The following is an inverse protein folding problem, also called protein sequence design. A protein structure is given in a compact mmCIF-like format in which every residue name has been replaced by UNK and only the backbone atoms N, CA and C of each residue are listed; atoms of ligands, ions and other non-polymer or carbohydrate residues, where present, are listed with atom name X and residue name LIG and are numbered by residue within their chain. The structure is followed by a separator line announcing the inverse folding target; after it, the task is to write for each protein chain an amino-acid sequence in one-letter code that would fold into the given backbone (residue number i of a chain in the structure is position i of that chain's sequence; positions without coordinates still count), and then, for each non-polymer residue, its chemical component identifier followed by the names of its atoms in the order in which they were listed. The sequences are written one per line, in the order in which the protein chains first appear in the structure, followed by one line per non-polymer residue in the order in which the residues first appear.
data_IF_858511633671
#
_entry.id   IF_858511633671
#
_cell.length_a   1.000
_cell.length_b   1.000
_cell.length_c   1.000
_cell.angle_alpha   90.00
_cell.angle_beta   90.00
_cell.angle_gamma   90.00
#
_symmetry.space_group_name_H-M   'P 1'
#
loop_
_entity.id
_entity.type
_entity.pdbx_description
1 polymer ?
#
# COMPACT_ATOMS: atom_id res chain seq x y z
N UNK A 1 60.07 27.40 -36.03
CA UNK A 1 59.90 28.58 -35.32
C UNK A 1 58.76 28.99 -35.74
N UNK A 2 57.64 29.04 -35.60
CA UNK A 2 56.31 29.88 -35.15
C UNK A 2 55.05 29.07 -34.67
N UNK A 3 54.95 28.91 -33.21
CA UNK A 3 53.89 28.15 -32.29
C UNK A 3 52.57 29.77 -32.50
N UNK A 4 51.52 29.38 -32.96
CA UNK A 4 50.20 30.06 -33.05
C UNK A 4 49.52 29.60 -31.56
N UNK A 5 49.15 30.70 -30.13
CA UNK A 5 48.52 30.17 -29.40
C UNK A 5 46.86 30.45 -29.52
N UNK A 6 46.05 29.76 -29.18
CA UNK A 6 44.49 29.57 -29.22
C UNK A 6 44.15 28.90 -28.16
N UNK A 7 44.10 30.47 -27.03
CA UNK A 7 43.36 29.67 -26.07
C UNK A 7 41.66 29.18 -26.13
N UNK A 8 41.65 28.07 -25.60
CA UNK A 8 40.14 27.74 -25.47
C UNK A 8 39.82 27.90 -23.81
N UNK A 9 38.72 29.07 -23.88
CA UNK A 9 37.94 29.55 -22.66
C UNK A 9 37.13 28.06 -21.95
N UNK A 10 37.38 27.62 -20.92
CA UNK A 10 36.30 26.15 -20.39
C UNK A 10 35.63 26.85 -19.31
N UNK A 11 34.52 26.87 -20.10
CA UNK A 11 32.93 27.76 -18.96
C UNK A 11 32.63 26.20 -18.08
N UNK A 12 32.94 26.70 -17.05
CA UNK A 12 32.62 25.39 -16.12
C UNK A 12 31.44 25.57 -15.41
N UNK A 13 30.36 25.14 -15.83
CA UNK A 13 28.98 25.16 -15.04
C UNK A 13 28.93 24.58 -13.86
N UNK A 14 28.98 25.70 -12.59
CA UNK A 14 28.91 25.15 -11.42
C UNK A 14 27.43 25.28 -11.31
N UNK A 15 26.90 23.57 -10.85
CA UNK A 15 25.10 23.76 -10.24
C UNK A 15 25.58 24.09 -8.93
N UNK A 16 24.94 24.99 -8.28
CA UNK A 16 24.40 25.33 -7.09
C UNK A 16 23.24 24.54 -6.97
N UNK A 17 23.00 24.02 -5.58
CA UNK A 17 21.75 23.84 -5.17
C UNK A 17 20.98 24.89 -4.74
N UNK A 18 20.23 24.79 -5.36
CA UNK A 18 18.86 25.79 -5.43
C UNK A 18 18.35 25.21 -3.87
N UNK A 19 18.45 25.93 -2.74
CA UNK A 19 17.45 25.92 -1.93
C UNK A 19 16.45 26.76 -1.80
N UNK A 20 15.48 26.43 -2.36
CA UNK A 20 14.05 26.83 -2.40
C UNK A 20 13.76 27.26 -0.85
N UNK A 21 14.16 28.62 -0.89
CA UNK A 21 13.21 28.91 0.34
C UNK A 21 11.41 29.17 0.07
N UNK A 22 10.90 27.94 0.77
CA UNK A 22 9.67 27.41 0.11
C UNK A 22 8.67 28.62 1.24
N UNK A 23 8.32 29.25 0.62
CA UNK A 23 7.05 30.81 0.86
C UNK A 23 6.49 30.19 0.01
N UNK A 24 4.96 30.44 -0.24
CA UNK A 24 3.44 30.36 -0.60
C UNK A 24 4.09 30.35 -1.98
N UNK A 25 3.69 29.13 -3.35
CA UNK A 25 3.80 29.60 -4.54
C UNK A 25 3.11 30.85 -4.84
N UNK A 26 3.49 31.63 -5.62
CA UNK A 26 3.08 32.76 -6.10
C UNK A 26 1.91 32.67 -7.20
N UNK A 27 0.86 33.43 -7.17
CA UNK A 27 -0.16 33.12 -8.33
C UNK A 27 -0.08 32.81 -9.52
N UNK A 28 1.58 33.46 -10.15
CA UNK A 28 2.48 33.52 -11.01
C UNK A 28 3.31 31.93 -11.67
N UNK A 29 3.44 32.05 -10.26
CA UNK A 29 4.23 30.25 -10.64
C UNK A 29 3.51 29.30 -9.99
N UNK A 30 2.22 29.10 -10.13
CA UNK A 30 1.30 28.42 -9.97
C UNK A 30 0.75 27.77 -11.52
N UNK A 31 0.58 29.26 -12.08
CA UNK A 31 0.01 29.12 -13.54
C UNK A 31 1.10 28.03 -14.43
N UNK A 32 2.73 28.98 -14.06
CA UNK A 32 3.71 28.12 -14.48
C UNK A 32 3.82 27.24 -14.61
N UNK A 33 3.45 26.51 -13.66
CA UNK A 33 3.78 24.75 -13.09
C UNK A 33 2.71 23.82 -14.16
N UNK A 34 1.29 24.59 -13.54
CA UNK A 34 0.22 23.90 -14.10
C UNK A 34 0.28 23.91 -15.47
N UNK A 35 1.17 24.79 -16.44
CA UNK A 35 1.23 24.81 -17.93
C UNK A 35 2.55 24.01 -17.92
N UNK A 36 3.70 24.12 -17.49
CA UNK A 36 4.71 22.76 -17.70
C UNK A 36 4.22 21.72 -17.40
N UNK A 37 3.30 21.35 -16.07
CA UNK A 37 2.09 20.20 -15.75
C UNK A 37 1.59 19.27 -16.91
N UNK A 38 0.86 19.88 -17.82
CA UNK A 38 -0.20 20.06 -18.84
C UNK A 38 0.82 19.90 -19.95
N UNK A 39 1.51 19.98 -20.49
CA UNK A 39 2.80 19.76 -21.11
C UNK A 39 3.61 18.53 -21.10
N UNK A 40 3.86 18.32 -20.02
CA UNK A 40 4.32 17.08 -20.08
C UNK A 40 3.58 15.92 -19.47
N UNK A 41 1.87 16.24 -19.75
CA UNK A 41 1.04 15.12 -19.83
C UNK A 41 0.98 15.05 -21.20
N UNK A 42 0.89 15.91 -21.88
CA UNK A 42 1.08 15.86 -23.47
C UNK A 42 2.23 14.76 -23.89
N UNK A 43 3.30 15.21 -23.20
CA UNK A 43 4.70 14.40 -23.54
C UNK A 43 4.78 13.32 -23.45
N UNK A 44 4.43 12.66 -22.40
CA UNK A 44 3.90 11.23 -21.91
C UNK A 44 3.02 10.58 -22.89
N UNK A 45 2.05 11.09 -23.17
CA UNK A 45 1.33 10.31 -24.47
C UNK A 45 1.93 10.09 -25.59
N UNK A 46 2.21 11.54 -26.45
CA UNK A 46 3.52 11.20 -27.10
C UNK A 46 4.26 10.00 -27.27
N UNK A 47 5.11 9.90 -26.18
CA UNK A 47 6.07 8.93 -25.66
C UNK A 47 4.86 7.23 -25.79
N UNK A 48 3.92 7.32 -25.35
CA UNK A 48 3.33 6.08 -25.21
C UNK A 48 3.17 5.55 -26.52
N UNK A 49 2.51 6.96 -27.12
CA UNK A 49 2.24 6.20 -28.88
C UNK A 49 3.48 5.89 -29.67
N UNK A 50 4.75 6.15 -29.40
CA UNK A 50 5.99 5.66 -29.95
C UNK A 50 6.45 4.28 -29.15
N UNK A 51 5.83 4.29 -28.41
CA UNK A 51 6.11 3.04 -27.52
C UNK A 51 4.90 1.85 -28.06
N UNK A 52 3.86 2.19 -28.42
CA UNK A 52 2.86 1.50 -29.37
C UNK A 52 3.02 0.74 -30.61
N UNK A 53 3.79 2.41 -31.32
CA UNK A 53 4.04 2.30 -32.58
C UNK A 53 5.37 1.38 -33.04
N UNK A 54 6.46 1.16 -31.99
CA UNK A 54 7.32 1.09 -31.75
C UNK A 54 7.39 -1.05 -31.79
N UNK A 55 6.37 -1.35 -30.82
CA UNK A 55 5.89 -3.20 -31.05
C UNK A 55 6.07 -3.29 -32.48
N UNK A 56 5.79 -2.92 -33.49
CA UNK A 56 5.54 -3.20 -35.02
C UNK A 56 7.35 -3.65 -35.32
N UNK A 57 8.80 -3.35 -34.62
CA UNK A 57 9.86 -3.36 -34.90
C UNK A 57 10.02 -4.20 -33.89
N UNK A 58 9.32 -4.89 -33.07
CA UNK A 58 10.14 -5.66 -32.06
C UNK A 58 11.30 -6.84 -33.18
N UNK A 59 12.12 -6.93 -32.01
CA UNK A 59 13.56 -8.01 -32.45
C UNK A 59 13.82 -7.37 -33.73
N UNK A 60 14.21 -6.24 -33.86
CA UNK A 60 15.25 -5.29 -34.65
C UNK A 60 16.06 -4.40 -33.83
N UNK A 61 17.33 -4.18 -33.99
CA UNK A 61 17.98 -3.37 -33.48
C UNK A 61 17.46 -1.52 -33.03
N UNK A 62 16.81 -1.13 -34.31
CA UNK A 62 16.33 -0.01 -34.70
C UNK A 62 14.91 0.31 -33.74
N UNK A 63 14.22 -0.95 -33.51
CA UNK A 63 13.11 -1.20 -32.90
C UNK A 63 13.37 -0.53 -31.37
N UNK A 64 14.30 -2.10 -30.97
CA UNK A 64 15.11 -1.72 -29.53
C UNK A 64 15.28 -0.58 -28.88
N UNK A 65 16.46 0.15 -29.42
CA UNK A 65 17.03 1.36 -29.40
C UNK A 65 16.15 2.43 -29.42
N UNK A 66 14.60 2.82 -30.48
CA UNK A 66 13.91 3.23 -30.17
C UNK A 66 12.73 3.16 -28.92
N UNK A 67 12.54 1.77 -28.74
CA UNK A 67 11.91 1.43 -27.36
C UNK A 67 12.55 1.81 -26.19
N UNK A 68 13.70 1.86 -25.79
CA UNK A 68 14.44 2.26 -25.05
C UNK A 68 14.75 3.43 -24.93
N UNK A 69 14.83 4.46 -26.09
CA UNK A 69 14.82 5.76 -26.11
C UNK A 69 13.45 6.56 -25.66
N UNK A 70 12.58 5.87 -26.29
CA UNK A 70 10.84 6.52 -26.00
C UNK A 70 10.35 6.11 -23.87
N UNK A 71 11.46 5.18 -23.60
CA UNK A 71 11.32 4.67 -22.09
C UNK A 71 11.83 5.88 -21.29
N UNK A 72 13.13 5.96 -21.75
CA UNK A 72 14.04 7.39 -20.77
C UNK A 72 13.34 8.37 -21.73
N UNK A 73 12.45 8.77 -22.25
CA UNK A 73 12.04 9.85 -22.27
C UNK A 73 11.05 10.22 -21.48
N UNK A 74 9.55 9.32 -21.76
CA UNK A 74 8.86 9.20 -20.85
C UNK A 74 8.91 9.08 -19.50
N UNK A 75 10.21 8.52 -19.14
CA UNK A 75 10.54 8.31 -17.86
C UNK A 75 10.96 9.67 -17.10
N UNK A 76 11.64 10.24 -17.79
CA UNK A 76 12.13 12.07 -17.72
C UNK A 76 11.12 12.74 -17.62
N UNK A 77 9.99 12.68 -18.70
CA UNK A 77 8.86 13.38 -18.36
C UNK A 77 8.03 13.41 -17.36
N UNK A 78 7.80 11.72 -16.89
CA UNK A 78 7.16 11.75 -15.35
C UNK A 78 7.90 12.13 -14.20
N UNK A 79 9.11 11.72 -14.12
CA UNK A 79 10.20 12.81 -13.03
C UNK A 79 9.69 14.07 -12.84
N UNK A 80 9.88 14.56 -14.07
CA UNK A 80 9.44 15.95 -14.09
C UNK A 80 8.11 16.41 -13.36
N UNK A 81 7.24 15.88 -13.83
CA UNK A 81 5.62 16.01 -13.56
C UNK A 81 5.46 15.53 -12.04
N UNK A 82 6.52 14.49 -11.86
CA UNK A 82 5.66 14.39 -9.96
C UNK A 82 6.81 14.82 -9.30
N UNK A 83 7.91 15.45 -9.85
CA UNK A 83 8.63 17.00 -8.85
C UNK A 83 7.85 18.01 -8.75
N UNK A 84 6.97 18.40 -9.92
CA UNK A 84 5.95 19.48 -9.80
C UNK A 84 4.62 19.41 -8.60
N UNK A 85 4.23 17.83 -8.98
CA UNK A 85 3.25 17.42 -8.04
C UNK A 85 3.85 17.43 -5.94
N UNK A 86 5.16 17.01 -6.53
CA UNK A 86 5.63 17.13 -4.77
C UNK A 86 6.09 18.39 -4.08
N UNK A 87 6.28 18.86 -5.01
CA UNK A 87 6.26 20.27 -4.25
C UNK A 87 5.03 21.23 -4.39
N UNK A 88 3.69 21.28 -5.14
CA UNK A 88 2.95 21.23 -4.60
C UNK A 88 2.42 20.69 -3.19
N UNK A 89 2.54 19.42 -2.99
CA UNK A 89 2.26 18.83 -1.81
C UNK A 89 2.78 18.77 -0.93
N UNK A 90 4.03 19.55 -0.89
CA UNK A 90 5.36 20.19 0.22
C UNK A 90 4.64 21.35 1.01
N UNK A 91 3.76 22.28 -0.13
CA UNK A 91 3.06 23.35 0.09
C UNK A 91 2.16 23.05 1.06
N UNK A 92 0.94 22.46 0.52
CA UNK A 92 0.01 22.12 1.19
C UNK A 92 0.32 20.96 2.61
N UNK A 93 0.96 19.95 2.72
CA UNK A 93 1.40 19.53 4.01
C UNK A 93 1.91 21.02 4.78
N UNK A 94 2.44 21.67 4.61
CA UNK A 94 3.02 22.88 5.68
C UNK A 94 1.95 23.56 5.96
N UNK A 95 0.93 23.97 4.95
CA UNK A 95 -0.56 24.87 5.23
C UNK A 95 -0.81 24.74 6.17
N UNK A 96 -1.61 22.77 5.86
CA UNK A 96 -2.23 21.80 6.73
C UNK A 96 -1.54 21.57 8.34
N UNK A 97 -0.04 21.56 8.18
CA UNK A 97 0.30 21.03 9.58
C UNK A 97 0.36 22.54 10.26
N UNK A 98 0.61 24.08 10.08
CA UNK A 98 0.47 24.90 10.50
C UNK A 98 -0.91 25.30 11.20
N UNK A 99 -1.89 24.80 10.21
CA UNK A 99 -3.43 24.84 10.22
C UNK A 99 -3.64 23.99 11.48
N UNK A 100 -3.82 22.73 12.03
CA UNK A 100 -3.38 21.75 13.16
C UNK A 100 -2.81 22.19 14.31
N UNK A 101 -1.71 23.07 14.01
CA UNK A 101 -1.12 23.82 15.13
C UNK A 101 -1.81 25.13 15.74
N UNK A 102 -2.69 25.89 15.21
CA UNK A 102 -3.25 26.47 15.22
C UNK A 102 -4.50 26.21 15.92
N UNK A 103 -5.16 25.48 15.24
CA UNK A 103 -6.43 24.23 15.85
C UNK A 103 -5.87 23.65 17.55
N UNK A 104 -4.62 23.14 17.38
CA UNK A 104 -4.14 22.17 18.60
C UNK A 104 -4.03 23.29 19.65
N UNK A 105 -3.74 24.21 19.36
CA UNK A 105 -3.34 25.87 20.34
C UNK A 105 -4.67 26.35 21.02
N UNK A 106 -5.54 26.81 19.79
CA UNK A 106 -7.32 27.06 20.30
C UNK A 106 -7.79 25.83 21.34
N UNK A 107 -7.45 24.75 20.67
CA UNK A 107 -7.95 23.45 21.46
C UNK A 107 -7.42 23.78 23.03
N UNK A 108 -6.01 23.70 23.43
CA UNK A 108 -5.76 23.94 24.40
C UNK A 108 -6.40 25.31 25.31
N UNK A 109 -6.50 26.38 25.08
CA UNK A 109 -7.01 27.66 25.71
C UNK A 109 -7.96 27.49 25.83
N UNK A 110 -9.06 26.80 24.73
CA UNK A 110 -10.83 26.47 24.96
C UNK A 110 -10.64 25.32 26.42
N UNK A 111 -10.02 24.43 26.31
CA UNK A 111 -10.22 23.33 27.33
C UNK A 111 -9.44 24.22 28.78
N UNK A 112 -8.45 25.19 28.80
CA UNK A 112 -8.07 26.09 29.84
C UNK A 112 -9.31 26.74 30.12
N UNK A 113 -9.87 27.31 29.41
CA UNK A 113 -11.26 28.49 29.69
C UNK A 113 -12.23 27.47 30.42
N UNK A 114 -12.60 26.26 29.62
CA UNK A 114 -13.46 25.62 30.08
C UNK A 114 -13.50 24.89 31.63
N UNK A 115 -12.08 24.65 31.82
CA UNK A 115 -11.71 24.13 33.43
C UNK A 115 -11.74 25.52 34.32
N UNK A 116 -11.61 26.43 33.77
CA UNK A 116 -12.27 27.61 34.97
C UNK A 116 -13.17 28.06 35.23
N UNK A 117 -14.37 27.89 34.04
CA UNK A 117 -15.53 27.85 33.91
C UNK A 117 -16.31 27.08 34.92
N UNK A 118 -15.70 25.50 34.76
CA UNK A 118 -16.12 24.31 35.65
C UNK A 118 -15.59 24.97 37.18
N UNK A 119 -14.47 25.07 37.53
CA UNK A 119 -14.30 25.64 38.64
C UNK A 119 -15.28 26.96 39.42
N UNK A 120 -15.67 28.04 38.42
CA UNK A 120 -16.43 28.98 38.90
C UNK A 120 -17.70 28.24 39.41
N UNK A 121 -18.38 27.28 38.34
CA UNK A 121 -19.77 26.93 38.49
C UNK A 121 -19.53 26.32 39.67
N UNK A 122 -18.43 25.53 40.40
CA UNK A 122 -18.38 24.45 41.64
C UNK A 122 -18.26 25.69 42.77
N UNK A 123 -17.47 26.67 42.67
CA UNK A 123 -18.10 27.67 44.01
C UNK A 123 -19.02 28.29 44.05
N UNK A 124 -20.19 28.20 42.50
CA UNK A 124 -21.24 28.85 43.06
C UNK A 124 -22.57 27.64 43.50
N UNK A 125 -22.13 26.52 42.68
CA UNK A 125 -23.25 25.54 43.20
C UNK A 125 -23.16 25.05 44.65
N UNK A 126 -22.25 25.42 45.36
CA UNK A 126 -22.29 25.52 47.02
C UNK A 126 -23.07 26.20 47.88
N UNK A 127 -23.79 27.15 47.08
CA UNK A 127 -24.42 28.02 47.69
C UNK A 127 -26.01 27.58 47.10
N UNK A 128 -26.98 27.29 47.64
CA UNK A 128 -28.15 26.62 47.50
C UNK A 128 -29.68 27.87 46.76
N UNK A 129 -30.11 28.09 45.86
CA UNK A 129 -30.92 29.09 45.15
C UNK A 129 -32.12 29.62 46.36
N UNK A 130 -32.40 28.88 46.97
CA UNK A 130 -32.88 29.00 48.23
C UNK A 130 -32.46 29.41 49.39
N UNK A 131 -30.77 29.27 49.74
CA UNK A 131 -30.33 29.98 50.53
C UNK A 131 -29.78 31.19 49.74
N UNK A 132 -29.84 31.86 48.47
CA UNK A 132 -29.58 33.07 47.88
C UNK A 132 -30.42 33.73 48.43
N UNK A 133 -32.00 33.02 47.71
CA UNK A 133 -33.04 33.89 47.63
C UNK A 133 -33.62 34.22 49.37
N UNK A 134 -32.94 33.74 50.49
CA UNK A 134 -33.47 33.89 51.72
C UNK A 134 -32.01 35.22 52.20
N UNK A 135 -30.78 34.64 51.73
CA UNK A 135 -29.87 36.16 51.73
C UNK A 135 -29.77 36.97 51.15
N UNK A 136 -30.53 37.37 49.73
CA UNK A 136 -30.33 38.43 49.01
C UNK A 136 -31.25 39.24 49.83
N UNK A 137 -30.60 41.11 49.67
CA UNK A 137 -30.75 41.96 50.57
C UNK A 137 -32.40 42.76 50.32
N UNK A 138 -32.66 42.15 48.82
CA UNK A 138 -34.18 42.70 47.66
C UNK A 138 -33.83 41.78 46.55
N UNK A 139 -35.18 41.99 46.10
CA UNK A 139 -35.49 41.07 44.77
C UNK A 139 -34.26 41.24 43.57
N UNK A 140 -34.05 42.59 43.35
CA UNK A 140 -33.22 43.16 42.50
C UNK A 140 -31.61 42.00 42.57
N UNK A 141 -31.43 42.15 44.13
CA UNK A 141 -29.72 41.35 43.95
C UNK A 141 -29.87 39.89 43.49
N UNK A 142 -31.10 38.95 43.95
CA UNK A 142 -31.87 37.74 43.53
C UNK A 142 -31.57 37.59 42.21
N UNK A 143 -32.36 38.93 41.06
CA UNK A 143 -32.61 38.44 39.87
C UNK A 143 -30.98 38.20 39.23
N UNK A 144 -29.83 39.42 40.01
CA UNK A 144 -28.48 39.61 39.75
C UNK A 144 -27.93 38.19 39.41
N UNK A 145 -27.90 37.50 40.23
CA UNK A 145 -27.43 36.53 41.17
C UNK A 145 -27.85 35.02 40.40
N UNK A 146 -29.21 35.40 40.00
CA UNK A 146 -30.02 34.20 39.12
C UNK A 146 -29.60 34.35 37.50
N UNK A 147 -29.31 35.77 37.22
CA UNK A 147 -29.32 35.84 35.68
C UNK A 147 -27.18 35.42 35.95
N UNK A 148 -26.72 35.16 36.61
CA UNK A 148 -25.12 35.28 36.40
C UNK A 148 -25.12 33.76 36.70
N UNK A 149 -25.79 32.99 37.29
CA UNK A 149 -25.68 31.27 37.08
C UNK A 149 -26.28 30.87 35.58
N UNK A 150 -26.87 31.80 35.21
CA UNK A 150 -27.95 30.99 33.54
C UNK A 150 -26.89 31.64 33.04
N UNK A 151 -26.26 32.54 32.64
CA UNK A 151 -25.06 33.25 32.01
C UNK A 151 -23.91 31.84 31.49
N UNK A 152 -23.45 31.46 33.78
CA UNK A 152 -22.23 31.24 33.57
C UNK A 152 -22.51 29.40 32.93
N UNK A 153 -24.27 29.01 32.83
CA UNK A 153 -24.14 27.37 32.40
C UNK A 153 -24.18 27.65 30.66
N UNK A 154 -24.91 29.31 30.26
CA UNK A 154 -24.81 28.89 28.61
C UNK A 154 -23.70 29.20 28.27
N UNK A 155 -22.60 29.94 28.77
CA UNK A 155 -21.25 30.12 28.91
C UNK A 155 -20.33 28.69 28.90
N UNK A 156 -20.79 27.69 29.51
CA UNK A 156 -20.27 26.79 30.20
C UNK A 156 -20.68 25.66 29.09
N UNK A 157 -22.01 25.67 28.36
CA UNK A 157 -23.03 25.01 27.23
C UNK A 157 -21.80 25.24 25.89
N UNK A 158 -21.66 26.50 25.88
CA UNK A 158 -21.16 27.12 24.33
C UNK A 158 -19.61 26.57 24.31
N UNK A 159 -18.72 26.56 25.64
CA UNK A 159 -17.71 26.42 25.38
C UNK A 159 -17.19 24.86 25.23
N UNK A 160 -18.44 24.10 25.66
CA UNK A 160 -18.10 22.41 25.62
C UNK A 160 -18.24 22.01 24.06
N UNK A 161 -19.61 23.12 23.29
CA UNK A 161 -19.55 22.68 21.39
C UNK A 161 -18.32 23.45 21.05
N UNK A 162 -17.64 24.35 21.42
CA UNK A 162 -17.03 25.06 20.11
C UNK A 162 -15.45 24.33 20.73
N UNK A 163 -15.09 23.69 21.92
CA UNK A 163 -13.76 22.25 22.12
C UNK A 163 -14.78 20.99 21.35
N UNK A 164 -15.81 20.38 21.58
CA UNK A 164 -16.26 19.50 20.21
C UNK A 164 -16.44 20.06 18.68
N UNK A 165 -16.67 20.98 18.53
CA UNK A 165 -16.35 21.97 16.98
C UNK A 165 -14.81 21.19 16.57
N UNK A 166 -13.67 22.43 17.34
CA UNK A 166 -12.19 22.19 17.28
C UNK A 166 -11.96 20.90 17.44
N UNK A 167 -12.21 19.70 18.16
CA UNK A 167 -11.62 18.23 17.71
C UNK A 167 -12.64 17.65 16.28
N UNK A 168 -13.51 17.77 16.48
CA UNK A 168 -13.89 17.20 14.73
C UNK A 168 -12.74 18.02 13.70
N UNK A 169 -13.22 19.05 13.26
CA UNK A 169 -12.02 20.09 12.63
C UNK A 169 -10.97 19.80 12.91
N UNK A 170 -10.00 19.32 13.69
CA UNK A 170 -8.73 18.97 14.31
C UNK A 170 -8.37 17.14 13.27
N UNK A 171 -9.73 16.85 13.76
CA UNK A 171 -9.38 15.33 13.17
C UNK A 171 -9.59 14.90 11.94
N UNK A 172 -10.67 16.02 11.23
CA UNK A 172 -10.51 15.71 9.60
C UNK A 172 -9.25 16.58 9.06
N UNK A 173 -8.69 17.34 9.58
CA UNK A 173 -7.33 17.84 9.11
C UNK A 173 -6.08 17.29 9.27
N UNK A 174 -6.21 16.21 10.52
CA UNK A 174 -4.85 15.61 10.69
C UNK A 174 -5.49 14.52 9.30
N UNK A 175 -6.90 13.94 9.25
CA UNK A 175 -6.94 12.82 8.27
C UNK A 175 -6.93 12.91 7.03
N UNK A 176 -7.02 14.38 6.40
CA UNK A 176 -6.86 14.95 5.29
C UNK A 176 -5.21 15.35 5.22
N UNK A 177 -4.35 15.51 5.96
CA UNK A 177 -2.93 15.85 6.26
C UNK A 177 -1.94 14.51 5.90
N UNK A 178 -3.03 13.18 6.76
CA UNK A 178 -2.40 12.07 6.68
C UNK A 178 -2.51 11.04 5.16
N UNK A 179 -3.29 11.52 4.42
CA UNK A 179 -3.49 10.87 2.87
C UNK A 179 -2.62 12.37 1.89
N UNK A 180 -2.13 13.44 2.29
CA UNK A 180 -1.27 14.37 1.30
C UNK A 180 0.19 13.85 1.59
N UNK A 181 0.21 12.96 2.79
CA UNK A 181 1.38 12.47 3.10
C UNK A 181 1.84 11.16 2.15
N UNK A 182 0.57 10.92 2.01
CA UNK A 182 0.78 9.08 1.58
C UNK A 182 0.64 9.11 -0.06
N UNK A 183 0.44 10.84 -0.53
CA UNK A 183 0.45 10.93 -2.15
C UNK A 183 1.89 11.47 -2.30
N UNK A 184 2.25 12.35 -1.50
CA UNK A 184 3.82 12.44 -1.64
C UNK A 184 4.81 11.25 -1.38
N UNK A 185 4.64 10.59 -0.55
CA UNK A 185 5.36 9.41 -0.78
C UNK A 185 5.00 8.79 -1.82
N UNK A 186 3.89 8.54 -2.69
CA UNK A 186 3.57 7.57 -3.61
C UNK A 186 4.47 8.02 -5.11
N UNK A 187 4.52 9.76 -4.63
CA UNK A 187 5.11 10.06 -5.69
C UNK A 187 6.70 10.29 -5.95
N UNK A 188 7.01 10.12 -4.34
CA UNK A 188 8.41 9.95 -4.30
C UNK A 188 8.82 8.41 -4.68
N UNK A 189 7.85 7.46 -4.55
CA UNK A 189 7.96 6.48 -5.12
C UNK A 189 8.47 6.36 -6.06
N UNK A 190 7.58 7.03 -7.54
CA UNK A 190 7.62 6.63 -8.77
C UNK A 190 8.58 7.39 -9.40
N UNK A 191 9.48 8.56 -8.70
CA UNK A 191 10.41 9.10 -8.77
C UNK A 191 11.54 8.28 -9.06
N UNK A 192 11.68 7.43 -7.76
CA UNK A 192 12.99 6.37 -7.24
C UNK A 192 12.76 5.25 -8.40
N UNK A 193 11.76 5.00 -8.65
CA UNK A 193 11.69 3.43 -9.70
C UNK A 193 11.73 3.96 -10.96
N UNK A 194 11.24 5.29 -11.82
CA UNK A 194 11.59 5.55 -12.68
C UNK A 194 13.19 6.28 -12.93
N UNK A 195 13.62 6.84 -11.91
CA UNK A 195 15.12 6.77 -12.08
C UNK A 195 15.80 5.29 -12.24
N UNK A 196 15.78 4.11 -11.43
CA UNK A 196 15.91 3.26 -11.77
C UNK A 196 16.01 2.30 -13.12
N UNK A 197 14.49 2.92 -13.61
CA UNK A 197 13.98 2.21 -15.16
C UNK A 197 14.31 3.05 -16.50
N UNK A 198 15.25 4.51 -16.04
CA UNK A 198 16.07 5.19 -16.67
C UNK A 198 17.94 4.58 -17.03
N UNK A 199 18.21 4.29 -15.54
CA UNK A 199 19.48 3.98 -15.33
C UNK A 199 19.83 2.08 -16.03
N UNK A 200 18.92 1.75 -16.35
CA UNK A 200 18.24 0.59 -16.54
C UNK A 200 18.23 0.13 -17.98
N UNK A 201 17.56 0.94 -18.37
CA UNK A 201 17.06 1.67 -20.19
C UNK A 201 18.66 1.77 -20.68
N UNK A 202 19.02 2.93 -20.16
CA UNK A 202 20.74 3.66 -20.63
C UNK A 202 21.38 2.31 -20.69
N UNK A 203 21.44 1.60 -19.64
CA UNK A 203 22.83 0.50 -19.64
C UNK A 203 22.03 -0.21 -21.16
N UNK A 204 20.95 -0.84 -20.97
CA UNK A 204 20.55 -1.72 -22.33
C UNK A 204 20.75 -0.84 -23.51
N UNK A 205 20.42 0.39 -23.58
CA UNK A 205 21.11 0.87 -24.85
C UNK A 205 22.24 1.33 -25.45
N UNK A 206 23.61 1.31 -24.18
CA UNK A 206 24.06 1.67 -24.54
C UNK A 206 25.11 -0.13 -24.58
N UNK A 207 24.78 -0.97 -23.86
CA UNK A 207 24.77 -2.32 -24.56
C UNK A 207 24.69 -2.87 -25.50
N UNK A 208 23.29 -2.47 -26.12
CA UNK A 208 23.12 -2.58 -27.91
C UNK A 208 23.89 -2.11 -28.33
N UNK A 209 24.10 -0.60 -28.46
CA UNK A 209 24.99 0.22 -29.52
C UNK A 209 26.45 -0.75 -29.42
N UNK A 210 26.71 -1.57 -28.52
CA UNK A 210 27.88 -1.59 -28.22
C UNK A 210 28.22 -2.65 -29.39
N UNK A 211 27.39 -3.73 -28.64
CA UNK A 211 27.23 -5.27 -29.66
C UNK A 211 26.94 -4.58 -31.15
N UNK A 212 26.57 -3.65 -31.31
CA UNK A 212 25.24 -3.85 -32.59
C UNK A 212 26.60 -2.97 -33.72
N UNK A 213 27.47 -2.52 -32.37
CA UNK A 213 29.04 -1.60 -33.40
C UNK A 213 29.79 -2.64 -34.43
N UNK A 214 29.56 -4.13 -34.43
CA UNK A 214 30.49 -5.04 -35.21
C UNK A 214 29.12 -5.95 -36.20
N UNK A 215 28.30 -5.18 -36.34
CA UNK A 215 27.15 -5.96 -37.91
C UNK A 215 25.89 -6.40 -37.03
N UNK A 216 24.92 -6.77 -37.91
CA UNK A 216 23.87 -7.59 -37.60
C UNK A 216 24.13 -8.86 -37.19
N UNK A 217 25.01 -9.78 -36.77
CA UNK A 217 25.00 -10.92 -36.30
C UNK A 217 25.23 -10.82 -34.78
N UNK A 218 25.96 -9.67 -34.18
CA UNK A 218 25.85 -9.33 -33.03
C UNK A 218 24.78 -9.41 -32.42
N UNK A 219 23.63 -8.79 -33.20
CA UNK A 219 22.42 -8.43 -32.63
C UNK A 219 21.75 -9.92 -32.50
N UNK A 220 21.61 -10.71 -33.59
CA UNK A 220 21.33 -12.30 -33.43
C UNK A 220 21.77 -13.02 -32.24
N UNK A 221 23.11 -12.69 -31.61
CA UNK A 221 23.38 -12.91 -30.25
C UNK A 221 22.70 -12.80 -29.19
N UNK A 222 22.43 -11.16 -29.13
CA UNK A 222 21.72 -10.44 -28.14
C UNK A 222 20.35 -11.37 -28.20
N UNK A 223 19.35 -11.51 -29.33
CA UNK A 223 18.20 -12.06 -29.34
C UNK A 223 17.99 -13.43 -28.76
N UNK A 224 19.13 -14.33 -29.60
CA UNK A 224 19.29 -15.37 -28.60
C UNK A 224 19.09 -15.89 -26.88
N UNK A 225 20.30 -14.33 -26.55
CA UNK A 225 20.83 -14.37 -24.90
C UNK A 225 18.91 -13.77 -24.66
N UNK A 226 18.58 -12.87 -24.90
CA UNK A 226 17.01 -12.75 -24.44
C UNK A 226 16.33 -13.76 -24.46
N UNK A 227 16.13 -14.44 -25.32
CA UNK A 227 15.47 -16.13 -25.69
C UNK A 227 15.76 -16.62 -24.33
N UNK A 228 17.02 -17.04 -25.05
CA UNK A 228 17.73 -18.11 -23.15
C UNK A 228 16.90 -17.20 -21.76
N UNK A 229 17.40 -16.17 -21.26
CA UNK A 229 16.91 -15.49 -20.23
C UNK A 229 15.91 -16.02 -20.30
N UNK A 230 14.59 -15.39 -21.06
CA UNK A 230 12.84 -15.84 -21.31
C UNK A 230 12.47 -17.21 -20.91
N UNK A 231 13.32 -18.18 -21.29
CA UNK A 231 13.41 -19.59 -21.09
C UNK A 231 13.58 -19.79 -19.26
N UNK A 232 14.69 -18.84 -18.88
CA UNK A 232 15.10 -19.48 -17.93
C UNK A 232 14.40 -18.38 -16.97
N UNK A 233 13.78 -17.61 -17.01
CA UNK A 233 12.45 -17.09 -16.23
C UNK A 233 11.50 -18.02 -16.22
N UNK A 234 11.23 -18.23 -17.41
CA UNK A 234 10.02 -19.32 -18.20
C UNK A 234 10.20 -20.25 -17.30
N UNK A 235 11.11 -21.10 -16.86
CA UNK A 235 11.62 -22.24 -16.30
C UNK A 235 11.99 -22.67 -14.95
N UNK A 236 12.37 -21.33 -14.11
CA UNK A 236 12.36 -20.66 -12.60
C UNK A 236 10.82 -20.46 -12.48
N UNK A 237 10.07 -20.11 -13.33
CA UNK A 237 8.75 -19.46 -12.65
C UNK A 237 7.54 -21.11 -12.67
N UNK A 238 7.67 -21.87 -14.03
CA UNK A 238 7.15 -22.74 -14.82
C UNK A 238 7.87 -24.00 -14.15
N UNK A 239 8.07 -24.27 -13.20
CA UNK A 239 9.04 -25.76 -13.22
C UNK A 239 7.73 -26.78 -13.56
N UNK A 240 8.56 -27.86 -14.08
CA UNK A 240 7.93 -29.08 -14.79
C UNK A 240 6.96 -29.55 -13.23
N UNK A 241 5.87 -30.47 -14.27
CA UNK A 241 4.06 -30.82 -13.98
C UNK A 241 4.76 -31.51 -12.44
N UNK A 242 5.66 -31.99 -11.81
CA UNK A 242 6.20 -32.64 -10.58
C UNK A 242 6.86 -31.79 -9.63
N UNK A 243 6.83 -30.64 -10.03
CA UNK A 243 7.21 -29.53 -8.66
C UNK A 243 6.27 -29.35 -7.25
N UNK A 244 6.38 -29.44 -6.12
CA UNK A 244 5.38 -29.23 -4.90
C UNK A 244 4.76 -27.65 -5.28
N UNK A 245 3.44 -27.44 -4.66
CA UNK A 245 2.93 -26.17 -5.28
C UNK A 245 2.09 -25.83 -6.33
N UNK A 246 2.11 -24.64 -6.37
CA UNK A 246 1.03 -24.06 -7.71
C UNK A 246 1.99 -23.68 -8.77
N UNK A 247 2.33 -23.94 -9.73
CA UNK A 247 2.98 -23.56 -11.15
C UNK A 247 2.90 -22.21 -11.39
N UNK A 248 3.78 -21.20 -11.73
CA UNK A 248 3.92 -19.86 -11.72
C UNK A 248 2.92 -19.58 -12.54
N UNK A 249 2.99 -20.17 -14.14
CA UNK A 249 2.13 -20.07 -15.41
C UNK A 249 0.43 -19.81 -14.70
N UNK A 250 0.19 -20.97 -13.99
CA UNK A 250 -1.59 -21.16 -13.47
C UNK A 250 -1.38 -20.19 -12.31
N UNK A 251 -0.54 -19.69 -11.19
CA UNK A 251 -0.50 -18.77 -10.49
C UNK A 251 -0.87 -17.45 -10.84
N UNK A 252 0.14 -17.30 -12.35
CA UNK A 252 -0.23 -15.58 -13.12
C UNK A 252 -1.48 -15.52 -13.67
N UNK A 253 -1.79 -16.45 -14.64
CA UNK A 253 -3.44 -16.78 -15.21
C UNK A 253 -4.61 -16.42 -14.08
N UNK A 254 -4.19 -17.02 -13.16
CA UNK A 254 -5.35 -16.94 -11.93
C UNK A 254 -5.13 -15.50 -10.99
N UNK A 255 -4.01 -15.06 -11.02
CA UNK A 255 -3.71 -14.33 -10.28
C UNK A 255 -3.87 -12.43 -11.34
N UNK A 256 -4.18 -12.86 -12.77
CA UNK A 256 -4.48 -12.03 -13.50
C UNK A 256 -5.74 -11.95 -13.76
N UNK A 257 -6.96 -13.06 -13.68
CA UNK A 257 -7.94 -12.80 -13.35
C UNK A 257 -8.50 -12.43 -12.68
N UNK A 258 -7.74 -12.75 -11.30
CA UNK A 258 -8.12 -12.14 -9.77
C UNK A 258 -7.72 -10.78 -10.16
N UNK A 259 -7.10 -10.58 -10.63
CA UNK A 259 -6.83 -8.87 -10.75
C UNK A 259 -8.03 -7.96 -11.78
N UNK A 260 -8.15 -8.19 -13.00
CA UNK A 260 -9.19 -8.37 -13.41
C UNK A 260 -10.72 -7.94 -12.67
N UNK A 261 -11.08 -8.55 -11.69
CA UNK A 261 -12.44 -8.77 -10.80
C UNK A 261 -11.50 -7.67 -9.59
N UNK A 262 -11.08 -7.55 -8.87
CA UNK A 262 -10.85 -7.23 -7.54
C UNK A 262 -9.97 -5.28 -7.95
N UNK A 263 -9.22 -5.23 -8.68
CA UNK A 263 -8.52 -4.25 -9.55
C UNK A 263 -7.14 -4.27 -8.32
N UNK A 264 -6.56 -5.07 -8.02
CA UNK A 264 -5.39 -5.66 -7.20
C UNK A 264 -4.27 -5.86 -8.15
N UNK A 265 -3.48 -5.57 -8.43
CA UNK A 265 -2.10 -5.47 -9.09
C UNK A 265 -1.67 -6.92 -9.47
N UNK A 266 -2.11 -7.45 -9.98
CA UNK A 266 -1.15 -9.12 -10.40
C UNK A 266 0.21 -9.51 -9.77
N UNK A 267 1.05 -8.52 -9.75
CA UNK A 267 2.53 -8.70 -9.50
C UNK A 267 2.14 -8.70 -7.14
N UNK A 268 1.21 -7.86 -7.01
CA UNK A 268 0.95 -7.81 -5.53
C UNK A 268 0.35 -9.13 -4.75
N UNK A 269 -0.41 -9.61 -5.97
CA UNK A 269 -1.55 -11.04 -5.42
C UNK A 269 -0.17 -11.97 -5.53
N UNK A 270 0.69 -12.36 -6.51
CA UNK A 270 1.54 -12.94 -6.63
C UNK A 270 2.97 -12.62 -5.50
N UNK A 271 3.01 -11.80 -5.14
CA UNK A 271 4.01 -11.18 -4.21
C UNK A 271 3.50 -11.85 -2.78
N UNK A 272 2.10 -11.64 -2.19
CA UNK A 272 1.82 -11.95 -0.96
C UNK A 272 1.53 -13.57 -1.40
N UNK A 273 1.04 -14.44 -2.07
CA UNK A 273 1.16 -15.62 -1.92
C UNK A 273 2.16 -15.95 -1.80
N UNK A 274 3.29 -15.46 -2.11
CA UNK A 274 4.79 -16.18 -2.32
C UNK A 274 5.31 -15.83 -0.65
N UNK A 275 4.66 -14.81 -0.50
CA UNK A 275 5.25 -14.77 1.03
C UNK A 275 4.28 -15.85 2.00
N UNK A 276 3.23 -16.36 1.71
CA UNK A 276 2.42 -16.64 2.57
C UNK A 276 2.71 -18.27 2.51
N UNK A 277 2.93 -19.05 1.20
CA UNK A 277 3.36 -20.49 0.85
C UNK A 277 4.34 -20.48 -0.02
N UNK A 278 5.21 -19.40 -0.18
CA UNK A 278 6.02 -19.95 -1.57
C UNK A 278 5.11 -20.58 -2.65
N UNK A 279 3.97 -19.74 -3.06
CA UNK A 279 2.62 -20.25 -4.00
C UNK A 279 2.77 -21.63 -3.85
N UNK A 280 2.17 -21.34 -3.12
CA UNK A 280 1.02 -22.96 -2.31
C UNK A 280 2.17 -24.31 -2.56
N UNK A 281 3.72 -23.97 -2.17
CA UNK A 281 4.38 -25.09 -1.62
C UNK A 281 4.21 -25.41 0.04
N UNK A 282 3.93 -24.79 0.07
CA UNK A 282 3.33 -24.83 1.80
C UNK A 282 2.35 -24.83 2.32
N UNK A 283 1.39 -25.37 2.33
CA UNK A 283 -0.03 -25.55 2.38
C UNK A 283 -0.80 -25.89 4.15
N UNK A 284 0.34 -26.57 4.32
CA UNK A 284 0.31 -26.67 5.87
C UNK A 284 1.18 -28.30 6.09
N UNK A 285 1.78 -28.42 7.53
CA UNK A 285 2.19 -29.63 7.58
C UNK A 285 1.96 -30.16 9.77
N UNK A 286 0.15 -29.81 9.43
CA UNK A 286 -0.59 -30.18 10.61
C UNK A 286 -2.15 -30.90 10.26
N UNK A 287 -2.54 -32.14 11.22
CA UNK A 287 -3.85 -32.23 10.59
C UNK A 287 -4.27 -32.16 12.76
N UNK A 288 -5.36 -31.87 12.12
CA UNK A 288 -5.97 -31.71 13.59
C UNK A 288 -6.49 -32.86 14.00
N UNK A 289 -6.80 -33.17 15.40
CA UNK A 289 -6.56 -34.53 15.99
C UNK A 289 -7.98 -34.54 16.55
N UNK A 290 -8.24 -33.58 17.22
CA UNK A 290 -9.90 -32.94 17.82
C UNK A 290 -10.51 -31.77 17.78
N UNK A 291 -11.61 -31.96 17.25
CA UNK A 291 -12.05 -30.41 16.88
C UNK A 291 -12.70 -29.94 17.97
N UNK A 292 -12.57 -30.71 19.58
CA UNK A 292 -13.11 -30.19 20.33
C UNK A 292 -12.22 -29.64 21.22
N UNK A 293 -11.20 -30.01 21.40
CA UNK A 293 -9.62 -29.64 22.11
C UNK A 293 -9.17 -28.84 20.72
N UNK A 294 -9.27 -28.53 19.26
CA UNK A 294 -8.31 -28.12 18.76
C UNK A 294 -6.68 -28.42 18.79
N UNK A 295 -6.39 -29.88 18.92
CA UNK A 295 -5.21 -30.24 19.60
C UNK A 295 -4.93 -30.98 17.70
N UNK A 296 -3.92 -30.82 17.73
CA UNK A 296 -3.50 -31.84 16.17
C UNK A 296 -2.03 -32.49 16.42
N UNK A 297 -1.68 -33.02 14.88
CA UNK A 297 -0.26 -33.60 15.17
C UNK A 297 0.61 -32.80 13.64
N UNK A 298 1.61 -33.37 13.66
CA UNK A 298 2.68 -32.92 12.72
C UNK A 298 2.28 -34.11 11.71
N UNK A 299 2.22 -34.07 10.28
CA UNK A 299 1.68 -34.61 9.46
C UNK A 299 3.04 -35.53 8.38
N UNK A 300 3.73 -35.27 8.66
CA UNK A 300 5.26 -36.16 8.95
C UNK A 300 6.33 -36.20 9.76
N UNK A 301 5.82 -35.55 11.26
CA UNK A 301 6.16 -35.54 12.33
C UNK A 301 5.71 -36.62 13.72
N UNK A 302 4.27 -36.86 13.45
CA UNK A 302 3.51 -37.08 14.52
C UNK A 302 3.51 -36.07 15.52
N UNK A 303 4.45 -35.37 15.82
CA UNK A 303 4.85 -34.34 16.75
C UNK A 303 2.79 -33.96 17.24
N UNK A 304 2.40 -33.95 19.04
CA UNK A 304 1.51 -33.16 19.09
C UNK A 304 1.53 -31.61 19.74
N UNK A 305 0.62 -31.36 18.74
CA UNK A 305 0.77 -29.71 19.22
C UNK A 305 -1.07 -29.37 19.74
N UNK A 306 -1.26 -28.57 21.10
CA UNK A 306 -2.27 -28.43 21.88
C UNK A 306 -3.03 -27.43 21.30
N UNK A 307 -2.50 -27.06 20.61
CA UNK A 307 -2.52 -25.24 19.86
C UNK A 307 -2.39 -25.56 17.81
N UNK A 308 -2.99 -26.22 17.55
CA UNK A 308 -3.03 -26.64 16.16
C UNK A 308 -4.48 -25.89 15.44
N UNK A 309 -5.74 -25.84 15.86
CA UNK A 309 -7.04 -24.60 16.17
C UNK A 309 -7.39 -24.25 17.02
N UNK A 310 -7.86 -23.21 16.97
CA UNK A 310 -8.55 -22.41 17.87
C UNK A 310 -9.80 -22.89 18.30
N UNK A 311 -10.67 -23.33 19.12
CA UNK A 311 -11.60 -23.82 19.70
C UNK A 311 -12.41 -22.36 20.32
N UNK A 312 -13.64 -22.48 20.04
CA UNK A 312 -14.53 -23.02 18.52
C UNK A 312 -14.37 -21.94 17.37
N UNK A 313 -13.45 -21.51 17.04
CA UNK A 313 -13.76 -20.01 16.87
C UNK A 313 -13.22 -20.87 15.06
N UNK A 314 -12.42 -21.39 15.19
CA UNK A 314 -11.90 -21.73 13.59
C UNK A 314 -12.00 -23.34 13.37
N UNK A 315 -12.18 -24.36 14.86
CA UNK A 315 -12.45 -25.59 14.18
C UNK A 315 -14.54 -26.22 13.88
N UNK A 316 -14.99 -25.19 14.32
CA UNK A 316 -16.63 -25.41 13.94
C UNK A 316 -16.40 -24.59 12.36
N UNK A 317 -15.89 -23.37 11.87
CA UNK A 317 -15.64 -23.00 10.41
C UNK A 317 -15.14 -24.45 10.06
N UNK A 318 -14.04 -25.20 10.12
CA UNK A 318 -13.09 -26.30 9.46
C UNK A 318 -14.22 -27.10 9.50
N UNK A 319 -14.84 -27.72 10.23
CA UNK A 319 -15.41 -29.07 10.38
C UNK A 319 -16.45 -28.71 9.09
N UNK A 320 -17.16 -27.59 9.06
CA UNK A 320 -18.00 -27.21 7.48
C UNK A 320 -17.54 -27.01 6.56
N UNK A 321 -16.49 -26.65 6.49
CA UNK A 321 -16.23 -26.05 5.14
C UNK A 321 -15.58 -27.72 4.68
N UNK A 322 -14.76 -28.15 5.54
CA UNK A 322 -14.64 -29.94 5.41
C UNK A 322 -15.63 -30.55 4.50
N UNK A 323 -16.56 -30.80 5.40
CA UNK A 323 -17.82 -31.14 5.09
C UNK A 323 -18.69 -30.89 4.35
N UNK A 324 -18.86 -29.57 3.40
CA UNK A 324 -18.95 -29.21 2.39
C UNK A 324 -18.56 -29.44 1.54
N UNK A 325 -17.04 -30.02 1.07
CA UNK A 325 -16.25 -30.10 0.31
C UNK A 325 -16.21 -31.64 0.14
N UNK A 326 -16.72 -32.23 1.27
CA UNK A 326 -16.54 -33.88 1.31
C UNK A 326 -15.32 -34.26 1.21
N UNK A 327 -14.93 -33.71 2.70
CA UNK A 327 -13.48 -34.15 2.55
C UNK A 327 -13.33 -34.23 4.03
N UNK A 328 -12.56 -35.39 4.53
CA UNK A 328 -12.30 -35.56 5.87
C UNK A 328 -10.90 -34.63 6.78
N UNK A 329 -11.88 -34.42 8.01
CA UNK A 329 -11.20 -33.12 7.99
C UNK A 329 -9.75 -33.47 9.11
N UNK A 330 -9.67 -34.52 9.60
CA UNK A 330 -8.82 -35.41 10.43
C UNK A 330 -7.67 -35.41 9.10
N UNK A 331 -7.65 -35.57 7.86
CA UNK A 331 -6.50 -35.51 6.84
C UNK A 331 -6.42 -34.20 5.64
N UNK A 332 -6.71 -33.47 6.10
CA UNK A 332 -7.11 -31.60 5.76
C UNK A 332 -5.90 -31.15 6.04
N UNK A 333 -5.08 -31.14 5.26
CA UNK A 333 -3.58 -30.58 6.14
C UNK A 333 -4.32 -28.87 6.23
N UNK A 334 -3.29 -28.21 7.67
CA UNK A 334 -3.69 -27.00 8.28
C UNK A 334 -2.00 -26.87 8.63
N UNK A 335 -1.96 -25.38 8.40
CA UNK A 335 -0.51 -24.66 8.96
C UNK A 335 -0.59 -25.20 10.72
N UNK A 336 0.74 -25.29 11.04
CA UNK A 336 1.10 -25.60 12.37
C UNK A 336 1.26 -24.60 13.11
N UNK A 337 1.23 -24.61 14.42
CA UNK A 337 1.54 -23.66 15.08
C UNK A 337 3.14 -22.91 15.10
N UNK A 338 3.41 -21.67 15.29
CA UNK A 338 4.87 -21.45 14.53
C UNK A 338 5.23 -21.03 16.04
N UNK A 339 6.57 -21.33 16.25
CA UNK A 339 7.32 -21.40 17.58
C UNK A 339 6.61 -21.54 19.22
N UNK A 340 5.61 -22.78 18.66
CA UNK A 340 4.18 -22.79 20.27
C UNK A 340 4.06 -21.69 20.88
N UNK A 341 3.88 -20.47 19.85
CA UNK A 341 2.95 -19.66 20.47
C UNK A 341 1.95 -19.01 19.36
N UNK A 342 1.08 -19.17 19.82
CA UNK A 342 -0.21 -18.88 19.25
C UNK A 342 -1.38 -19.95 18.27
N UNK A 343 -2.12 -19.93 17.48
CA UNK A 343 -2.88 -20.87 16.88
C UNK A 343 -2.13 -21.72 15.39
N UNK A 344 -2.02 -22.36 15.06
CA UNK A 344 -2.12 -22.74 13.41
C UNK A 344 -3.23 -22.93 12.82
N UNK A 345 -3.64 -24.01 12.03
CA UNK A 345 -5.19 -23.72 11.62
C UNK A 345 -5.11 -23.06 10.24
N UNK A 346 -4.42 -22.69 9.83
CA UNK A 346 -4.37 -22.20 7.99
C UNK A 346 -4.47 -22.91 7.14
N UNK A 347 -5.64 -22.45 6.00
CA UNK A 347 -6.01 -23.78 4.97
C UNK A 347 -4.98 -23.34 3.69
N UNK A 348 -4.65 -24.22 2.61
CA UNK A 348 -4.26 -23.52 1.42
C UNK A 348 -3.25 -22.51 1.13
N UNK A 349 -3.36 -22.28 0.01
CA UNK A 349 -1.95 -21.31 -0.44
C UNK A 349 -2.26 -19.65 0.49
N UNK A 350 -3.52 -19.74 0.77
CA UNK A 350 -3.52 -18.47 1.25
C UNK A 350 -3.23 -18.01 2.59
N UNK A 351 -3.27 -19.17 3.15
CA UNK A 351 -3.32 -19.11 4.21
C UNK A 351 -4.07 -18.74 5.45
N UNK A 352 -5.18 -18.91 4.40
CA UNK A 352 -6.68 -18.39 5.72
C UNK A 352 -7.17 -19.08 6.66
N UNK A 353 -7.08 -18.97 8.15
CA UNK A 353 -8.10 -19.50 9.12
C UNK A 353 -9.38 -19.77 8.43
N UNK A 354 -10.06 -21.00 9.06
CA UNK A 354 -11.40 -21.48 9.07
C UNK A 354 -12.08 -20.21 8.57
N UNK A 355 -12.13 -18.95 10.37
CA UNK A 355 -13.35 -18.72 10.23
C UNK A 355 -12.75 -17.32 9.31
N UNK A 356 -12.16 -16.93 9.06
CA UNK A 356 -11.38 -15.62 7.80
C UNK A 356 -11.95 -16.44 6.58
N UNK A 357 -11.81 -17.57 5.73
CA UNK A 357 -12.47 -17.77 4.68
C UNK A 357 -13.90 -17.94 4.73
N UNK A 358 -14.03 -18.08 5.75
CA UNK A 358 -16.30 -18.03 5.33
C UNK A 358 -16.56 -16.62 5.38
N UNK A 359 -15.71 -15.84 6.04
CA UNK A 359 -15.94 -13.97 5.25
C UNK A 359 -15.80 -13.69 3.80
N UNK A 360 -14.74 -14.47 2.89
CA UNK A 360 -14.93 -14.40 1.74
C UNK A 360 -15.52 -15.71 0.63
N UNK A 361 -16.05 -16.73 1.78
CA UNK A 361 -16.65 -17.38 1.08
C UNK A 361 -17.63 -17.41 -0.11
N UNK A 362 -18.61 -16.09 0.20
CA UNK A 362 -20.30 -15.72 -0.38
C UNK A 362 -18.88 -15.29 -1.71
N UNK A 363 -18.43 -14.19 -1.20
CA UNK A 363 -17.75 -13.35 -2.45
C UNK A 363 -17.21 -14.08 -3.39
N UNK A 364 -16.47 -14.88 -3.23
CA UNK A 364 -15.64 -16.15 -3.76
C UNK A 364 -16.77 -16.71 -4.83
N UNK A 365 -18.04 -17.42 -4.53
CA UNK A 365 -18.81 -18.02 -4.81
C UNK A 365 -19.56 -17.24 -5.99
N UNK A 366 -19.84 -15.93 -5.61
CA UNK A 366 -20.09 -14.73 -6.77
C UNK A 366 -18.71 -14.45 -7.87
N UNK A 367 -17.81 -14.18 -7.50
CA UNK A 367 -16.86 -13.66 -8.41
C UNK A 367 -16.11 -14.75 -9.13
N UNK A 368 -16.26 -16.70 -8.68
CA UNK A 368 -15.79 -17.75 -9.52
C UNK A 368 -16.67 -18.58 -10.18
N UNK A 369 -18.09 -18.22 -9.72
CA UNK A 369 -19.57 -18.98 -10.54
C UNK A 369 -19.50 -20.80 -9.75
N UNK A 370 -18.74 -20.83 -8.30
CA UNK A 370 -18.99 -22.14 -7.79
C UNK A 370 -19.85 -22.39 -6.37
N UNK A 371 -20.03 -23.41 -6.50
CA UNK A 371 -20.95 -23.67 -5.81
C UNK A 371 -20.66 -23.96 -3.89
N UNK A 372 -19.63 -24.03 -4.04
CA UNK A 372 -18.54 -24.51 -2.83
C UNK A 372 -16.95 -24.08 -2.87
N UNK A 373 -16.52 -22.76 -2.58
CA UNK A 373 -15.33 -22.46 -2.45
C UNK A 373 -14.22 -23.63 -1.78
N UNK A 374 -13.03 -24.09 -2.35
CA UNK A 374 -12.03 -24.47 -1.47
C UNK A 374 -11.06 -24.19 -1.43
N UNK A 375 -10.48 -23.76 -0.10
CA UNK A 375 -9.33 -22.91 0.53
C UNK A 375 -8.04 -23.57 0.05
N UNK A 376 -8.07 -24.97 -0.95
CA UNK A 376 -6.80 -25.69 -1.37
C UNK A 376 -6.83 -25.96 -2.85
N UNK A 377 -7.85 -24.98 -3.58
CA UNK A 377 -7.73 -24.86 -4.78
C UNK A 377 -7.31 -23.87 -5.12
N UNK A 378 -6.30 -23.92 -6.12
CA UNK A 378 -5.38 -22.85 -6.60
C UNK A 378 -5.84 -21.45 -7.01
N UNK A 379 -7.50 -21.56 -7.99
CA UNK A 379 -7.64 -20.34 -8.28
C UNK A 379 -9.03 -19.64 -7.37
N UNK A 380 -9.46 -20.52 -6.03
CA UNK A 380 -10.22 -20.11 -5.40
C UNK A 380 -8.95 -19.24 -4.37
N UNK A 381 -7.94 -19.91 -3.89
CA UNK A 381 -7.10 -19.13 -2.98
C UNK A 381 -6.54 -17.62 -3.67
N UNK A 382 -6.33 -17.84 -4.99
CA UNK A 382 -5.22 -16.90 -5.22
C UNK A 382 -6.52 -15.59 -5.62
N UNK A 383 -7.76 -15.92 -6.03
CA UNK A 383 -8.95 -14.86 -5.45
C UNK A 383 -9.08 -14.47 -4.14
N UNK A 384 -9.57 -15.33 -3.43
CA UNK A 384 -9.61 -14.91 -2.00
C UNK A 384 -8.45 -13.78 -1.35
N UNK A 385 -6.88 -14.32 -1.76
CA UNK A 385 -5.96 -13.57 -1.63
C UNK A 385 -6.53 -11.87 -1.89
N UNK A 386 -7.26 -12.30 -3.61
CA UNK A 386 -7.10 -10.22 -4.14
C UNK A 386 -8.34 -9.91 -3.47
N UNK A 387 -9.37 -10.73 -3.38
CA UNK A 387 -10.42 -9.84 -2.65
C UNK A 387 -10.39 -9.64 -1.41
N UNK A 388 -9.50 -10.07 -0.37
CA UNK A 388 -8.49 -9.20 0.92
C UNK A 388 -7.88 -8.15 0.45
N UNK A 389 -7.00 -8.33 -0.47
CA UNK A 389 -6.24 -7.13 -0.64
C UNK A 389 -6.76 -6.34 -1.22
N UNK A 390 -7.89 -6.08 -2.15
CA UNK A 390 -8.64 -5.37 -2.38
C UNK A 390 -9.35 -4.19 -1.36
N UNK A 391 -10.25 -5.17 -0.47
CA UNK A 391 -10.81 -4.93 1.12
C UNK A 391 -10.18 -4.05 1.90
N UNK A 392 -8.72 -4.25 1.73
CA UNK A 392 -7.98 -3.75 2.31
C UNK A 392 -7.42 -2.36 1.91
N UNK A 393 -7.61 -1.93 0.56
CA UNK A 393 -7.37 -0.50 -0.41
C UNK A 393 -6.64 -1.16 -1.03
N UNK A 394 -5.72 -2.31 -1.58
CA UNK A 394 -4.65 -2.16 -2.42
C UNK A 394 -5.42 -2.33 -4.07
N UNK A 395 -6.87 -1.95 -4.48
CA UNK A 395 -6.90 -1.75 -5.58
C UNK A 395 -7.23 -0.38 -6.13
N UNK A 396 -6.38 0.85 -5.28
CA UNK A 396 -5.72 1.69 -5.56
C UNK A 396 -4.72 1.86 -6.28
N UNK A 397 -3.64 0.89 -6.63
CA UNK A 397 -2.70 0.68 -7.10
C UNK A 397 -1.15 1.75 -6.51
N UNK A 398 -1.48 1.73 -5.57
CA UNK A 398 -0.62 3.11 -5.14
C UNK A 398 0.18 2.36 -4.33
N UNK A 399 1.67 2.60 -4.00
CA UNK A 399 2.95 2.39 -3.61
C UNK A 399 2.12 2.16 -2.37
N UNK A 400 2.00 3.16 -1.04
CA UNK A 400 1.44 3.42 -0.15
C UNK A 400 0.13 2.23 0.35
N UNK A 401 -0.46 2.41 -0.74
CA UNK A 401 -1.77 1.38 -0.78
C UNK A 401 -1.90 0.40 -0.61
N UNK A 402 -0.57 -0.51 -1.48
CA UNK A 402 -0.48 -1.92 -1.51
C UNK A 402 0.53 -1.99 -0.39
N UNK A 403 1.16 -1.48 0.12
CA UNK A 403 2.43 -1.88 0.94
C UNK A 403 1.53 -1.22 2.55
N UNK A 404 0.50 -0.99 2.73
CA UNK A 404 -0.35 -0.93 4.07
C UNK A 404 -1.70 -1.95 3.90
N UNK A 405 -1.84 -2.40 2.62
CA UNK A 405 -2.42 -3.45 2.31
C UNK A 405 -1.86 -4.94 2.92
N UNK A 406 -0.61 -4.67 2.53
CA UNK A 406 0.18 -6.34 2.72
C UNK A 406 0.67 -6.03 4.52
N UNK A 407 0.51 -4.69 4.77
CA UNK A 407 0.87 -4.90 6.50
C UNK A 407 -0.53 -5.11 7.47
N UNK A 408 -1.83 -4.72 6.42
CA UNK A 408 -3.21 -4.94 7.09
C UNK A 408 -3.54 -6.52 7.10
N UNK A 409 -2.91 -7.36 5.66
CA UNK A 409 -3.05 -8.91 5.56
C UNK A 409 -2.11 -9.61 6.82
N UNK A 410 -1.14 -9.16 7.15
CA UNK A 410 -0.09 -9.80 8.16
C UNK A 410 -1.02 -9.25 9.34
N UNK A 411 -0.94 -8.21 10.03
CA UNK A 411 -0.90 -7.83 11.47
C UNK A 411 -2.61 -7.20 11.61
N UNK A 412 -3.70 -7.40 10.54
CA UNK A 412 -4.84 -6.22 10.92
C UNK A 412 -4.61 -4.48 10.45
N UNK A 413 -3.62 -4.56 11.19
CA UNK A 413 -2.78 -2.24 11.31
C UNK A 413 -2.07 -2.08 9.95
N UNK A 414 -2.29 -0.65 9.54
CA UNK A 414 -1.65 -0.44 8.41
C UNK A 414 0.03 -0.45 8.82
N UNK A 415 0.89 -0.15 7.88
CA UNK A 415 2.65 -0.12 8.05
C UNK A 415 2.39 0.37 9.47
N UNK A 416 3.28 0.14 10.45
CA UNK A 416 3.44 1.03 11.97
C UNK A 416 4.62 0.16 12.45
N UNK A 417 5.40 1.28 13.52
CA UNK A 417 6.66 0.33 14.58
C UNK A 417 6.19 -0.45 16.13
N UNK A 418 4.89 -0.66 15.86
CA UNK A 418 4.43 -0.71 17.21
C UNK A 418 4.70 -2.29 17.08
N UNK A 419 4.76 -2.63 18.43
CA UNK A 419 5.63 -4.25 18.76
C UNK A 419 4.00 -5.16 18.66
N UNK A 420 3.93 -5.94 17.88
CA UNK A 420 4.98 -6.81 17.20
C UNK A 420 5.03 -5.71 15.75
N UNK A 421 6.07 -5.43 15.24
CA UNK A 421 6.70 -4.24 13.99
C UNK A 421 5.81 -5.25 13.05
N UNK A 422 5.17 -4.50 11.94
CA UNK A 422 4.97 -5.41 10.70
C UNK A 422 5.11 -4.35 9.46
N UNK A 423 5.97 -3.14 9.45
CA UNK A 423 6.34 -2.82 7.74
C UNK A 423 7.22 -3.43 7.20
N UNK A 424 8.17 -4.61 8.38
CA UNK A 424 8.98 -5.39 7.67
C UNK A 424 8.69 -6.22 6.26
N UNK A 425 7.00 -6.63 6.40
CA UNK A 425 6.71 -7.87 6.20
C UNK A 425 5.94 -7.05 4.83
N UNK A 426 5.32 -5.51 5.44
CA UNK A 426 4.65 -4.70 4.05
C UNK A 426 6.10 -4.49 2.73
N UNK A 427 7.38 -3.76 3.79
CA UNK A 427 8.40 -3.60 2.28
C UNK A 427 9.08 -5.16 1.79
N UNK A 428 8.42 -6.02 2.32
CA UNK A 428 9.15 -7.62 2.13
C UNK A 428 8.58 -7.83 0.80
N UNK A 429 7.07 -8.08 0.93
CA UNK A 429 5.60 -7.67 -0.46
C UNK A 429 6.07 -7.53 -1.43
N UNK A 430 6.33 -5.78 -1.03
CA UNK A 430 6.64 -4.78 -2.03
C UNK A 430 7.52 -5.08 -2.94
N UNK A 431 8.66 -5.32 -2.09
CA UNK A 431 10.03 -5.98 -3.17
C UNK A 431 10.02 -7.09 -4.08
N UNK A 432 8.80 -7.71 -3.14
CA UNK A 432 8.90 -9.50 -3.83
C UNK A 432 7.68 -8.63 -5.15
N UNK A 433 6.84 -7.67 -5.21
CA UNK A 433 5.96 -7.19 -6.03
C UNK A 433 6.80 -6.57 -7.23
N UNK A 434 7.65 -6.04 -7.13
CA UNK A 434 8.48 -5.14 -7.28
C UNK A 434 8.95 -5.91 -8.66
N UNK A 435 9.72 -7.39 -8.23
CA UNK A 435 10.65 -8.70 -8.94
C UNK A 435 9.94 -9.10 -9.66
N UNK A 436 8.42 -9.79 -9.23
CA UNK A 436 7.06 -10.30 -10.05
C UNK A 436 6.87 -9.48 -11.18
N UNK A 437 6.71 -8.26 -11.04
CA UNK A 437 6.52 -6.97 -11.90
C UNK A 437 7.98 -6.83 -13.16
N UNK A 438 8.52 -6.73 -12.67
CA UNK A 438 10.02 -7.18 -13.92
C UNK A 438 9.84 -8.51 -14.60
N UNK A 439 9.91 -9.45 -13.93
CA UNK A 439 9.77 -10.70 -14.58
C UNK A 439 8.16 -10.93 -16.22
N UNK A 440 7.05 -10.12 -15.33
CA UNK A 440 6.08 -9.79 -15.82
C UNK A 440 5.92 -9.57 -17.62
N UNK A 441 7.08 -7.84 -17.33
CA UNK A 441 7.30 -7.45 -18.29
C UNK A 441 8.02 -7.50 -19.06
N UNK A 442 9.24 -8.35 -18.58
CA UNK A 442 10.30 -8.72 -19.31
C UNK A 442 9.84 -9.62 -20.30
N UNK A 443 8.99 -10.79 -20.12
CA UNK A 443 8.04 -11.48 -20.59
C UNK A 443 7.75 -11.09 -21.80
N UNK A 444 6.89 -10.11 -21.83
CA UNK A 444 5.86 -9.42 -22.28
C UNK A 444 6.60 -8.79 -23.38
N UNK A 445 7.82 -8.26 -23.18
CA UNK A 445 8.73 -7.51 -24.22
C UNK A 445 9.45 -8.38 -25.14
N UNK A 446 9.78 -9.73 -24.64
CA UNK A 446 10.69 -11.07 -25.66
C UNK A 446 9.27 -11.41 -26.47
#
# INVERSE_FOLDING_TARGET
MFRTFAGAIFLIVLFAPIVIDAQFLSPEERSRLEAEYNQLQKEIVEWQKVLDETKAKKNTLQGDVTTLNAQIKQAEAQIRQKNIAISGLSVEIRSKTEHIGKLSLRMQETMDSLASLMRRTDEMDRISLVALAIGSTDFSAFFLEADTILTLEARLEETIDELQTIRSETEQERAALAEKKDAEVDARYVVESKKQQIAKSEAGKRELLTITKNQEEGYQKVLAERQRRAEAIRNALFPLRDAEGIPFGTALDHAALASQKTGVRTALILAVLSQESDLGKNVGQCYVASLSTGEGVGKNTGRVFSNTMKVPRDTVPFERITSALGLAWATSPVSCPVGGKGYGGAMGPSQFIPSTWELFAPKLKSSLGVAQPNPWDAKHAIMATAIYLADLGAGSQTYSAERNAACRYYSGRSCDTRSPINYTYGNAVIAKAERFQEDIDFLKGV
#
